data_IF_395666641736
#
_entry.id   IF_395666641736
#
_cell.length_a   1.000
_cell.length_b   1.000
_cell.length_c   1.000
_cell.angle_alpha   90.00
_cell.angle_beta   90.00
_cell.angle_gamma   90.00
#
_symmetry.space_group_name_H-M   'P 1'
#
loop_
_entity.id
_entity.type
_entity.pdbx_description
1 polymer ?
#
# COMPACT_ATOMS: atom_id res chain seq x y z
N UNK A 1 -6.77 7.32 -6.22
CA UNK A 1 -6.61 5.64 -5.33
C UNK A 1 -5.19 6.25 -5.11
N UNK A 2 -5.15 5.88 -3.62
CA UNK A 2 -3.02 5.62 -3.53
C UNK A 2 -2.92 5.01 -2.76
N UNK A 3 -1.78 4.35 -2.91
CA UNK A 3 -1.16 2.90 -1.97
C UNK A 3 -0.59 3.54 -1.22
N UNK A 4 -0.52 3.14 0.18
CA UNK A 4 0.40 3.90 1.55
C UNK A 4 0.93 2.05 2.43
N UNK A 5 2.38 2.49 2.01
CA UNK A 5 3.38 1.27 2.50
C UNK A 5 3.52 1.66 4.06
N UNK A 6 3.42 1.14 5.06
CA UNK A 6 3.22 1.21 6.48
C UNK A 6 4.88 0.42 6.78
N UNK A 7 6.11 1.21 6.76
CA UNK A 7 7.26 0.81 7.02
C UNK A 7 8.07 -0.01 6.55
N UNK A 8 8.22 -0.11 5.27
CA UNK A 8 8.09 -1.60 4.65
C UNK A 8 9.52 -2.06 4.75
N UNK A 9 9.71 -3.51 5.16
CA UNK A 9 11.15 -4.00 5.13
C UNK A 9 11.95 -5.06 4.16
N UNK A 10 11.01 -4.96 2.56
CA UNK A 10 11.31 -5.63 2.10
C UNK A 10 11.70 -4.82 0.82
N UNK A 11 12.83 -4.50 0.23
CA UNK A 11 12.93 -3.49 -0.98
C UNK A 11 12.39 -3.91 -2.43
N UNK A 12 12.12 -5.38 -2.22
CA UNK A 12 11.78 -6.01 -3.44
C UNK A 12 10.46 -5.66 -3.77
N UNK A 13 9.78 -5.53 -2.85
CA UNK A 13 8.19 -5.64 -2.38
C UNK A 13 7.80 -4.30 -2.72
N UNK A 14 8.56 -3.24 -2.04
CA UNK A 14 8.34 -1.52 -2.26
C UNK A 14 8.24 -1.44 -4.07
N UNK A 15 9.69 -1.92 -4.44
CA UNK A 15 9.69 -1.54 -5.62
C UNK A 15 8.95 -2.20 -6.86
N UNK A 16 8.29 -3.72 -6.48
CA UNK A 16 7.11 -4.39 -7.11
C UNK A 16 5.80 -2.85 -7.04
N UNK A 17 5.79 -2.59 -5.84
CA UNK A 17 4.65 -1.76 -5.00
C UNK A 17 4.68 -0.28 -6.28
N UNK A 18 5.98 0.47 -6.53
CA UNK A 18 6.44 1.28 -7.27
C UNK A 18 5.98 1.05 -8.19
N UNK A 19 6.24 -0.32 -9.38
CA UNK A 19 6.05 0.11 -10.24
C UNK A 19 4.68 -0.63 -10.82
N UNK A 20 4.09 -1.22 -9.79
CA UNK A 20 2.25 -1.31 -9.84
C UNK A 20 1.68 0.43 -10.24
N UNK A 21 2.07 0.87 -8.82
CA UNK A 21 1.51 2.42 -8.83
C UNK A 21 1.71 3.39 -10.52
N UNK A 22 3.02 3.75 -11.08
CA UNK A 22 3.29 3.83 -12.27
C UNK A 22 2.76 3.04 -13.35
N UNK A 23 2.14 1.72 -13.65
CA UNK A 23 1.56 1.05 -14.61
C UNK A 23 0.02 1.30 -14.50
N UNK A 24 -0.42 1.54 -13.11
CA UNK A 24 -1.85 2.12 -13.40
C UNK A 24 -1.82 3.73 -12.69
N UNK A 25 -0.90 4.41 -12.63
CA UNK A 25 -1.23 6.17 -12.52
C UNK A 25 -1.63 6.22 -10.88
N UNK A 26 -1.21 4.93 -10.24
CA UNK A 26 -1.85 5.18 -8.77
C UNK A 26 -0.54 5.45 -8.24
N UNK A 27 -0.63 6.78 -7.20
CA UNK A 27 0.53 7.17 -6.45
C UNK A 27 0.88 6.55 -5.15
N UNK A 28 1.89 6.50 -4.72
CA UNK A 28 2.34 5.71 -3.33
C UNK A 28 2.97 6.55 -2.30
N UNK A 29 2.57 6.43 -1.17
CA UNK A 29 3.33 7.10 -0.14
C UNK A 29 3.74 5.96 0.72
N UNK A 30 4.74 6.16 0.75
CA UNK A 30 6.10 5.42 1.83
C UNK A 30 6.56 6.08 2.99
N UNK A 31 5.99 5.41 4.41
CA UNK A 31 5.84 5.82 5.40
C UNK A 31 6.83 5.27 6.05
N UNK A 32 7.75 5.96 6.22
CA UNK A 32 9.83 5.45 7.38
C UNK A 32 9.49 5.20 8.65
N UNK A 33 10.21 5.23 9.38
CA UNK A 33 11.34 4.07 8.61
C UNK A 33 11.27 3.10 8.06
N UNK A 34 11.88 2.86 7.25
CA UNK A 34 11.79 1.78 6.09
C UNK A 34 12.51 0.23 6.92
N UNK A 35 12.92 -0.56 6.71
CA UNK A 35 13.82 -1.57 7.10
C UNK A 35 15.04 -1.97 6.19
N UNK A 36 14.85 -0.80 5.22
CA UNK A 36 16.08 -0.89 4.32
C UNK A 36 16.88 0.93 4.22
N UNK A 37 17.79 0.50 3.34
CA UNK A 37 18.41 1.96 3.47
C UNK A 37 17.40 2.39 1.76
N UNK A 38 16.18 3.51 2.14
CA UNK A 38 15.70 3.89 0.57
C UNK A 38 16.79 5.03 -0.45
N UNK A 39 17.61 3.84 -1.15
CA UNK A 39 19.17 4.14 -2.20
C UNK A 39 18.55 4.18 -3.25
N UNK A 40 18.53 4.99 -4.59
CA UNK A 40 18.24 4.89 -5.89
C UNK A 40 19.24 3.78 -6.46
N UNK A 41 19.85 3.40 -6.17
CA UNK A 41 20.78 1.95 -6.38
C UNK A 41 20.70 0.94 -6.05
N UNK A 42 20.02 0.48 -4.37
CA UNK A 42 19.86 -0.43 -4.08
C UNK A 42 17.95 -0.64 -5.31
N UNK A 43 17.14 0.21 -4.67
CA UNK A 43 15.68 0.47 -5.89
C UNK A 43 15.90 0.10 -7.31
N UNK A 44 16.91 0.75 -7.84
CA UNK A 44 16.44 0.29 -9.38
C UNK A 44 17.04 -1.03 -9.42
N UNK A 45 18.34 -2.16 -8.71
CA UNK A 45 18.41 -3.06 -8.92
C UNK A 45 17.47 -4.12 -8.36
N UNK A 46 16.43 -3.71 -7.87
CA UNK A 46 14.53 -3.94 -7.40
C UNK A 46 14.10 -3.61 -8.62
N UNK A 47 14.07 -3.21 -10.06
CA UNK A 47 13.64 -3.25 -11.10
C UNK A 47 12.60 -1.86 -11.20
N UNK A 48 13.54 -0.61 -10.66
CA UNK A 48 12.34 0.23 -10.72
C UNK A 48 13.20 1.19 -11.61
N UNK A 49 13.24 0.87 -12.90
CA UNK A 49 13.17 1.82 -13.91
C UNK A 49 11.79 2.63 -14.21
N UNK A 50 11.24 2.63 -13.26
CA UNK A 50 9.76 2.95 -12.99
C UNK A 50 9.64 4.17 -12.15
N UNK A 51 10.49 4.64 -11.37
CA UNK A 51 10.82 5.48 -10.35
C UNK A 51 10.25 7.26 -10.72
N UNK A 52 10.92 7.14 -12.10
CA UNK A 52 10.78 9.14 -12.65
C UNK A 52 9.18 8.59 -13.24
N UNK A 53 8.70 7.42 -13.33
CA UNK A 53 7.02 7.58 -14.01
C UNK A 53 6.10 7.14 -12.59
N UNK A 54 6.66 7.05 -11.44
CA UNK A 54 5.80 6.58 -10.28
C UNK A 54 5.54 7.66 -9.48
N UNK A 55 4.52 8.59 -9.43
CA UNK A 55 3.70 9.66 -8.38
C UNK A 55 4.45 8.81 -6.76
N UNK A 56 5.95 9.20 -6.02
CA UNK A 56 6.07 8.12 -5.21
C UNK A 56 6.18 9.63 -3.86
N UNK A 57 5.53 9.39 -2.32
CA UNK A 57 5.53 10.72 -1.62
C UNK A 57 6.21 10.05 -0.36
N UNK A 58 7.37 10.48 0.10
CA UNK A 58 7.83 9.70 1.53
C UNK A 58 7.48 10.48 2.81
N UNK A 59 7.42 10.04 3.63
CA UNK A 59 7.02 10.25 4.81
C UNK A 59 7.64 10.19 6.33
N UNK A 60 8.16 11.01 6.68
CA UNK A 60 9.03 11.00 7.62
C UNK A 60 8.49 9.84 8.77
N UNK A 61 7.43 10.00 9.12
CA UNK A 61 6.25 9.23 10.39
C UNK A 61 5.02 8.55 9.77
N UNK A 62 3.61 7.94 10.60
CA UNK A 62 3.34 7.92 10.35
C UNK A 62 1.89 8.82 10.15
N UNK A 63 2.60 9.84 11.68
CA UNK A 63 1.91 11.21 12.04
C UNK A 63 1.93 11.93 10.59
N UNK A 64 3.57 12.89 10.31
CA UNK A 64 3.26 13.18 8.88
C UNK A 64 2.60 12.50 7.71
N UNK A 65 2.84 11.61 7.65
CA UNK A 65 1.51 11.14 6.63
C UNK A 65 0.49 11.50 7.02
N UNK A 66 -0.29 11.43 8.14
CA UNK A 66 -1.55 11.57 8.49
C UNK A 66 -1.75 13.11 8.14
N UNK A 67 -0.85 14.40 8.15
CA UNK A 67 -0.83 15.91 8.02
C UNK A 67 -1.32 16.22 6.83
N UNK A 68 -0.46 15.19 6.06
CA UNK A 68 -0.19 15.85 4.53
C UNK A 68 -0.78 15.02 3.64
N UNK A 69 -1.50 13.56 3.72
CA UNK A 69 -2.13 12.83 3.15
C UNK A 69 -3.59 14.10 2.22
N UNK A 70 -3.97 13.27 0.99
CA UNK A 70 -5.15 14.17 0.72
C UNK A 70 -6.69 13.29 1.20
N UNK A 71 -7.27 13.96 1.69
CA UNK A 71 -8.95 13.65 2.26
C UNK A 71 -9.19 12.24 1.13
N UNK A 72 -9.60 11.12 2.08
CA UNK A 72 -10.60 10.07 1.92
C UNK A 72 -10.06 8.89 3.07
N UNK A 73 -10.70 7.52 2.53
CA UNK A 73 -10.65 6.89 3.93
C UNK A 73 -9.26 6.24 3.57
N UNK A 74 -8.99 5.52 4.85
CA UNK A 74 -7.63 4.43 4.75
C UNK A 74 -8.51 3.00 4.97
N UNK A 75 -7.83 2.66 4.54
CA UNK A 75 -8.50 1.15 4.17
C UNK A 75 -7.42 0.47 4.34
N UNK A 76 -7.57 -0.54 5.18
CA UNK A 76 -6.14 -1.28 6.07
C UNK A 76 -6.60 -2.77 5.74
N UNK A 77 -5.39 -2.88 4.60
CA UNK A 77 -5.05 -4.61 4.41
C UNK A 77 -4.66 -5.29 5.56
N UNK A 78 -5.56 -6.19 6.21
CA UNK A 78 -4.72 -7.22 7.31
C UNK A 78 -5.06 -8.23 7.22
N UNK A 79 -4.47 -9.70 7.41
CA UNK A 79 -5.41 -10.89 7.85
C UNK A 79 -6.01 -11.09 9.13
N UNK A 80 -5.77 -10.04 9.97
CA UNK A 80 -6.71 -9.42 11.21
C UNK A 80 -8.25 -9.21 10.97
N UNK A 81 -8.40 -8.94 9.53
CA UNK A 81 -9.68 -7.90 9.56
C UNK A 81 -10.86 -9.57 9.33
N UNK A 82 -11.90 -8.83 9.41
CA UNK A 82 -13.52 -10.23 9.91
C UNK A 82 -13.52 -9.48 8.15
N UNK A 83 -13.79 -8.42 7.58
CA UNK A 83 -14.05 -8.14 6.71
C UNK A 83 -13.63 -8.74 5.25
N UNK A 84 -14.23 -8.99 3.97
CA UNK A 84 -12.92 -9.36 2.95
C UNK A 84 -12.99 -8.38 1.79
N UNK A 85 -12.42 -8.25 1.48
CA UNK A 85 -12.47 -7.25 -0.32
C UNK A 85 -13.51 -7.61 -0.65
N UNK A 86 -13.61 -8.87 -1.15
CA UNK A 86 -14.69 -8.90 -2.24
C UNK A 86 -15.92 -8.27 -1.79
N UNK A 87 -15.82 -8.11 -0.61
CA UNK A 87 -17.78 -7.66 -0.59
C UNK A 87 -17.53 -6.34 0.32
N UNK A 88 -16.21 -5.31 0.05
CA UNK A 88 -16.10 -3.60 0.62
C UNK A 88 -16.47 -3.10 -1.28
N UNK A 89 -17.11 -2.03 -1.03
CA UNK A 89 -17.32 -1.00 -2.09
C UNK A 89 -16.29 0.09 -1.69
N UNK A 90 -14.65 0.19 -2.44
CA UNK A 90 -14.24 0.87 -2.96
C UNK A 90 -14.70 2.59 -3.34
N UNK A 91 -14.01 3.13 -2.72
CA UNK A 91 -13.94 4.97 -3.57
C UNK A 91 -12.63 4.87 -4.54
N UNK A 92 -12.79 6.26 -5.42
CA UNK A 92 -11.79 6.73 -6.07
C UNK A 92 -10.52 7.30 -5.33
N UNK A 93 -11.05 7.42 -4.06
CA UNK A 93 -10.43 8.35 -2.93
C UNK A 93 -10.00 7.79 -2.42
N UNK A 94 -9.83 6.58 -2.15
CA UNK A 94 -9.62 5.41 -1.15
C UNK A 94 -8.02 5.41 -0.85
N UNK A 95 -7.34 5.55 0.42
CA UNK A 95 -6.00 4.94 0.22
C UNK A 95 -5.55 3.73 0.76
N UNK A 96 -5.30 2.88 0.67
CA UNK A 96 -5.26 1.51 0.91
C UNK A 96 -3.61 0.86 1.26
N UNK A 97 -3.90 1.20 2.72
CA UNK A 97 -2.49 1.17 3.59
C UNK A 97 -2.28 -0.70 3.38
N UNK A 98 -0.55 -0.56 3.24
CA UNK A 98 -0.26 -2.16 3.49
C UNK A 98 0.96 -2.07 4.41
N UNK A 99 0.50 -2.93 5.33
CA UNK A 99 1.25 -2.67 7.12
C UNK A 99 3.34 -3.84 6.58
N UNK A 100 3.73 -3.26 7.31
CA UNK A 100 5.30 -3.95 7.15
C UNK A 100 5.15 -5.74 7.08
N UNK A 101 5.80 -6.27 6.05
CA UNK A 101 5.99 -7.87 5.86
C UNK A 101 6.08 -8.79 7.05
N UNK A 102 7.01 -8.08 8.45
CA UNK A 102 7.27 -9.15 9.30
C UNK A 102 6.47 -8.75 9.75
N UNK A 103 5.65 -7.50 11.11
CA UNK A 103 5.21 -7.06 12.03
C UNK A 103 3.32 -6.79 11.65
N UNK A 104 3.25 -6.70 10.59
CA UNK A 104 2.16 -6.17 9.68
C UNK A 104 2.03 -4.10 10.52
N UNK A 105 1.19 -4.09 10.78
CA UNK A 105 1.10 -2.45 11.73
C UNK A 105 0.64 -2.41 13.00
N UNK A 106 1.32 -1.15 13.70
CA UNK A 106 0.68 -1.54 14.83
C UNK A 106 -0.45 -0.92 15.43
N UNK A 107 -1.23 -1.19 16.97
CA UNK A 107 -2.54 -0.56 17.49
C UNK A 107 -3.20 0.82 16.58
N UNK A 108 -2.43 1.41 16.87
CA UNK A 108 -2.79 2.87 16.46
C UNK A 108 -3.23 3.27 14.66
N UNK A 109 -2.76 2.23 14.04
CA UNK A 109 -2.92 2.44 12.59
C UNK A 109 -3.81 1.93 12.55
N UNK A 110 -4.47 0.47 12.91
CA UNK A 110 -5.25 -0.13 12.80
C UNK A 110 -6.52 0.59 13.35
N UNK A 111 -6.69 1.79 14.70
CA UNK A 111 -7.36 2.45 14.96
C UNK A 111 -7.87 3.80 14.16
N UNK A 112 -6.86 4.19 13.43
CA UNK A 112 -6.81 5.40 12.71
C UNK A 112 -7.44 4.47 11.22
N UNK A 113 -7.49 3.48 10.61
CA UNK A 113 -7.89 2.84 9.77
C UNK A 113 -9.89 2.97 9.42
N UNK A 114 -10.43 4.02 8.82
CA UNK A 114 -11.83 3.76 8.48
C UNK A 114 -12.62 2.04 8.30
N UNK A 115 -11.90 1.19 7.16
CA UNK A 115 -11.89 0.33 7.42
C UNK A 115 -10.94 -0.85 7.06
N UNK A 116 -11.30 -1.88 7.46
CA UNK A 116 -10.03 -2.96 7.36
C UNK A 116 -10.31 -4.12 6.89
N UNK A 117 -9.65 -4.77 5.70
CA UNK A 117 -9.77 -5.52 4.99
C UNK A 117 -9.00 -6.85 5.04
N UNK A 118 -9.08 -8.19 4.70
CA UNK A 118 -8.39 -9.39 4.30
C UNK A 118 -9.18 -10.09 2.98
N UNK A 119 -8.07 -10.17 2.62
CA UNK A 119 -7.96 -11.55 1.32
C UNK A 119 -8.29 -12.41 1.98
N UNK A 120 -9.16 -13.51 1.68
CA UNK A 120 -9.62 -15.02 1.95
C UNK A 120 -8.69 -16.01 1.42
N UNK A 121 -7.92 -16.32 2.46
CA UNK A 121 -6.84 -17.22 2.23
C UNK A 121 -6.74 -18.58 2.90
N UNK A 122 -6.64 -19.90 2.52
CA UNK A 122 -6.23 -20.94 2.70
C UNK A 122 -4.86 -21.44 3.61
N UNK A 123 -4.05 -20.62 3.22
CA UNK A 123 -2.98 -20.35 4.11
C UNK A 123 -2.64 -18.70 4.95
N UNK A 124 -1.51 -18.80 5.53
CA UNK A 124 -1.52 -18.15 6.64
C UNK A 124 -1.43 -16.39 5.98
N UNK A 125 -1.10 -15.71 4.85
CA UNK A 125 -0.63 -14.65 4.50
C UNK A 125 -0.62 -15.02 3.15
N UNK A 126 -0.23 -13.60 2.03
CA UNK A 126 0.47 -13.84 0.65
C UNK A 126 1.69 -12.43 0.71
N UNK A 127 2.72 -12.20 0.27
CA UNK A 127 3.51 -11.49 -0.44
C UNK A 127 2.87 -9.99 -0.33
N UNK A 128 3.00 -8.86 0.74
CA UNK A 128 2.78 -7.98 0.50
C UNK A 128 2.36 -6.86 -0.74
N UNK A 129 3.18 -6.77 -1.40
CA UNK A 129 3.02 -6.54 -3.11
C UNK A 129 1.60 -7.15 -3.82
N UNK A 130 2.09 -8.36 -4.14
CA UNK A 130 0.93 -9.48 -4.50
C UNK A 130 -0.88 -8.91 -3.75
N UNK A 131 -0.72 -8.80 -2.55
CA UNK A 131 -1.76 -8.53 -1.32
C UNK A 131 -2.72 -7.23 -2.20
N UNK A 132 -1.39 -6.40 -2.53
CA UNK A 132 -1.47 -4.59 -2.56
C UNK A 132 -2.39 -5.19 -4.16
N UNK A 133 -1.68 -5.46 -4.94
CA UNK A 133 -1.77 -5.73 -6.84
C UNK A 133 -3.32 -6.28 -6.86
N UNK A 134 -3.97 -7.21 -5.88
CA UNK A 134 -5.12 -8.02 -5.92
C UNK A 134 -6.36 -6.93 -5.46
N UNK A 135 -5.76 -6.69 -4.33
CA UNK A 135 -7.29 -5.61 -3.82
C UNK A 135 -6.88 -4.08 -4.65
N UNK A 136 -5.65 -3.59 -5.37
CA UNK A 136 -5.72 -2.39 -6.01
C UNK A 136 -6.55 -2.90 -7.44
N UNK A 137 -5.90 -3.56 -7.90
CA UNK A 137 -7.08 -4.23 -9.52
C UNK A 137 -8.68 -4.37 -9.03
N UNK A 138 -9.17 -5.10 -7.60
CA UNK A 138 -10.37 -4.89 -7.96
C UNK A 138 -11.36 -3.42 -7.32
N UNK A 139 -10.10 -2.67 -6.68
CA UNK A 139 -11.00 -1.07 -6.36
C UNK A 139 -11.04 -0.40 -7.16
N UNK A 140 -9.65 -1.06 -8.63
CA UNK A 140 -9.73 -0.10 -9.69
C UNK A 140 -10.92 -0.56 -10.27
N UNK A 141 -11.34 -1.58 -10.98
CA UNK A 141 -12.09 -1.77 -11.19
C UNK A 141 -13.68 -1.87 -11.11
N UNK A 142 -13.59 -1.37 -9.39
CA UNK A 142 -15.21 -0.95 -9.21
C UNK A 142 -15.01 0.50 -9.41
N UNK A 143 -14.33 1.29 -8.92
CA UNK A 143 -13.91 2.76 -9.34
C UNK A 143 -13.67 3.28 -11.05
N UNK A 144 -13.84 2.36 -11.63
CA UNK A 144 -13.16 2.59 -13.29
C UNK A 144 -11.76 3.29 -13.67
N UNK A 145 -11.00 3.15 -12.73
CA UNK A 145 -9.83 3.78 -12.06
C UNK A 145 -9.18 3.17 -13.10
N UNK A 146 -8.57 1.95 -13.96
CA UNK A 146 -7.84 1.70 -15.03
C UNK A 146 -7.67 2.89 -16.04
N UNK A 147 -6.19 3.16 -16.49
CA UNK A 147 -5.87 3.46 -17.56
C UNK A 147 -6.56 3.16 -18.74
#
# INVERSE_FOLDING_TARGET
MRLALYQPDIPQNCGALIRLGACFGVGLDIIEPCGFLFSDAKLRRAGMDYLELAEVVRHASWQAFLDSRAAGRLVLLTTKAVQTYVDFSFCSSDVLVLGQESQGVPSYVHQAADARLRIPLKARSLNVAQAGAIVLAEALRQTKGFP
#
